data_IF_586252152494
#
_entry.id   IF_586252152494
#
_cell.length_a   1.000
_cell.length_b   1.000
_cell.length_c   1.000
_cell.angle_alpha   90.00
_cell.angle_beta   90.00
_cell.angle_gamma   90.00
#
_symmetry.space_group_name_H-M   'P 1'
#
loop_
_entity.id
_entity.type
_entity.pdbx_description
1 polymer ?
#
# COMPACT_ATOMS: atom_id res chain seq x y z
N UNK A 1 -14.13 4.83 16.49
CA UNK A 1 -14.19 3.69 16.06
C UNK A 1 -14.81 3.73 14.37
N UNK A 2 -15.70 3.85 14.23
CA UNK A 2 -16.62 4.22 13.00
C UNK A 2 -16.59 5.48 12.07
N UNK A 3 -16.18 6.81 12.70
CA UNK A 3 -15.93 7.90 12.28
C UNK A 3 -14.52 8.64 12.28
N UNK A 4 -13.89 7.99 12.83
CA UNK A 4 -12.58 8.36 13.53
C UNK A 4 -11.43 8.87 12.45
N UNK A 5 -11.73 7.86 10.92
CA UNK A 5 -11.09 8.28 10.01
C UNK A 5 -11.70 9.49 9.10
N UNK A 6 -12.61 10.03 9.44
CA UNK A 6 -12.86 11.50 9.02
C UNK A 6 -11.73 12.93 10.22
N UNK A 7 -11.97 12.68 11.04
CA UNK A 7 -10.59 13.52 12.02
C UNK A 7 -9.09 13.18 11.93
N UNK A 8 -8.80 11.94 11.53
CA UNK A 8 -7.51 11.51 10.63
C UNK A 8 -6.54 12.46 10.16
N UNK A 9 -5.13 12.71 9.92
CA UNK A 9 -4.18 13.30 9.39
C UNK A 9 -3.97 12.94 8.43
N UNK A 10 -4.53 12.42 7.49
CA UNK A 10 -4.33 12.33 5.72
C UNK A 10 -3.66 13.17 4.71
N UNK A 11 -3.49 14.32 4.93
CA UNK A 11 -3.25 15.37 4.00
C UNK A 11 -2.36 15.93 4.31
N UNK A 12 -0.90 15.27 3.32
CA UNK A 12 0.19 15.84 3.42
C UNK A 12 0.66 17.30 3.28
N UNK A 13 -0.31 18.37 2.30
CA UNK A 13 -0.47 19.40 2.03
C UNK A 13 -1.05 20.24 3.55
N UNK A 14 -1.90 19.34 3.56
CA UNK A 14 -3.03 20.60 4.74
C UNK A 14 -4.13 21.72 4.17
N UNK A 15 -4.41 20.98 2.60
CA UNK A 15 -4.98 21.34 2.23
C UNK A 15 -6.51 21.10 2.25
N UNK A 16 -6.91 20.23 2.53
CA UNK A 16 -8.25 19.56 3.18
C UNK A 16 -8.58 19.82 3.94
N UNK A 17 -9.79 20.72 3.91
CA UNK A 17 -10.79 21.15 5.42
C UNK A 17 -11.83 19.96 5.50
N UNK A 18 -12.07 18.53 6.54
CA UNK A 18 -12.50 18.09 6.55
C UNK A 18 -13.37 18.38 7.56
N UNK A 19 -14.77 18.28 7.55
CA UNK A 19 -15.86 18.27 8.63
C UNK A 19 -15.96 16.86 9.73
N UNK A 20 -15.17 18.13 10.89
CA UNK A 20 -15.43 16.67 11.69
C UNK A 20 -16.83 16.29 12.26
N UNK A 21 -17.31 14.83 12.33
CA UNK A 21 -18.76 14.60 12.66
C UNK A 21 -19.17 14.97 13.79
N UNK A 22 -20.33 15.44 14.18
CA UNK A 22 -20.59 15.55 15.33
C UNK A 22 -20.66 14.65 16.78
N UNK A 23 -20.70 13.37 16.51
CA UNK A 23 -20.50 12.21 16.90
C UNK A 23 -19.42 11.88 17.37
N UNK A 24 -18.27 12.68 16.83
CA UNK A 24 -17.25 12.64 17.72
C UNK A 24 -16.88 13.40 18.73
N UNK A 25 -17.93 14.71 19.15
CA UNK A 25 -17.61 15.58 20.21
C UNK A 25 -18.54 14.79 21.47
N UNK A 26 -17.69 14.82 22.20
CA UNK A 26 -18.41 14.36 23.94
C UNK A 26 -19.41 14.71 24.55
N UNK A 27 -19.54 16.20 24.03
CA UNK A 27 -20.43 17.38 24.58
C UNK A 27 -22.25 16.70 23.72
N UNK A 28 -21.73 15.87 22.93
CA UNK A 28 -23.60 15.78 21.71
C UNK A 28 -23.94 14.84 23.21
N UNK A 29 -22.93 13.99 23.54
CA UNK A 29 -23.69 12.75 25.02
C UNK A 29 -23.73 13.45 26.23
N UNK A 30 -23.88 14.83 26.69
CA UNK A 30 -23.58 15.44 27.60
C UNK A 30 -22.93 15.28 28.69
N UNK A 31 -21.49 14.55 28.24
CA UNK A 31 -20.23 14.49 28.55
C UNK A 31 -19.67 15.99 29.13
N UNK A 32 -19.38 16.76 29.59
CA UNK A 32 -18.56 17.97 30.36
C UNK A 32 -17.03 18.46 29.95
N UNK A 33 -16.24 18.95 30.14
CA UNK A 33 -14.50 19.06 30.72
C UNK A 33 -14.70 18.14 32.04
N UNK A 34 -15.76 18.65 32.95
CA UNK A 34 -15.65 18.10 34.37
C UNK A 34 -16.03 16.66 34.61
N UNK A 35 -16.38 16.03 33.27
CA UNK A 35 -16.28 14.51 33.27
C UNK A 35 -15.37 13.85 32.75
N UNK A 36 -14.19 14.39 32.38
CA UNK A 36 -13.23 13.79 31.81
C UNK A 36 -12.37 13.14 32.79
N UNK A 37 -12.23 13.73 34.00
CA UNK A 37 -11.49 13.34 34.84
C UNK A 37 -12.47 11.95 36.08
N UNK A 38 -13.48 11.92 35.31
CA UNK A 38 -14.58 10.53 36.21
C UNK A 38 -14.27 9.93 35.21
N UNK A 39 -14.21 8.66 36.06
CA UNK A 39 -13.93 7.12 36.40
C UNK A 39 -15.53 6.20 35.43
N UNK A 40 -14.79 5.89 34.19
CA UNK A 40 -15.71 4.96 33.86
C UNK A 40 -15.63 3.26 33.55
N UNK A 41 -16.25 2.43 33.72
CA UNK A 41 -16.16 1.13 33.86
C UNK A 41 -16.40 0.45 32.20
N UNK A 42 -15.53 0.28 31.35
CA UNK A 42 -15.60 -0.20 30.26
C UNK A 42 -16.21 -2.11 30.14
N UNK A 43 -17.27 -2.14 30.68
CA UNK A 43 -17.89 -3.32 30.23
C UNK A 43 -18.34 -4.00 29.00
N UNK A 44 -17.41 -3.90 28.02
CA UNK A 44 -17.91 -4.73 26.75
C UNK A 44 -18.19 -6.20 26.47
N UNK A 45 -18.69 -6.83 26.94
CA UNK A 45 -18.32 -8.31 26.13
C UNK A 45 -18.64 -8.53 24.88
N UNK A 46 -17.45 -9.48 24.47
CA UNK A 46 -17.58 -9.76 22.97
C UNK A 46 -16.58 -9.10 22.23
N UNK A 47 -16.12 -7.48 22.54
CA UNK A 47 -15.05 -6.83 21.96
C UNK A 47 -13.53 -6.79 22.28
N UNK A 48 -12.86 -7.46 20.98
CA UNK A 48 -11.44 -7.22 21.30
C UNK A 48 -10.55 -5.51 21.63
N UNK A 49 -9.40 -5.45 22.18
CA UNK A 49 -9.05 -4.15 21.75
C UNK A 49 -8.43 -4.26 23.17
N UNK A 50 -8.10 -2.75 23.17
CA UNK A 50 -7.80 -2.35 24.80
C UNK A 50 -8.91 -1.67 25.67
N UNK A 51 -10.19 -1.86 24.82
CA UNK A 51 -11.69 -1.79 25.72
C UNK A 51 -11.72 -3.12 26.07
N UNK A 52 -10.88 -3.97 25.87
CA UNK A 52 -10.77 -5.48 26.39
C UNK A 52 -10.17 -6.11 27.73
N UNK A 53 -8.75 -5.18 27.64
CA UNK A 53 -7.70 -5.44 29.42
C UNK A 53 -8.49 -5.36 30.10
N UNK A 54 -8.86 -7.08 30.70
CA UNK A 54 -9.15 -6.94 32.20
C UNK A 54 -10.31 -6.38 33.09
N UNK A 55 -10.69 -5.22 32.18
CA UNK A 55 -12.36 -4.88 32.90
C UNK A 55 -11.83 -3.67 33.78
N UNK A 56 -11.04 -2.33 33.18
CA UNK A 56 -9.99 -1.54 33.68
C UNK A 56 -11.34 -0.54 33.95
N UNK A 57 -11.63 0.32 35.10
CA UNK A 57 -11.60 1.41 35.16
C UNK A 57 -10.84 2.42 34.79
N UNK A 58 -11.25 3.24 33.67
CA UNK A 58 -10.24 4.71 33.34
C UNK A 58 -11.25 5.99 32.79
N UNK A 59 -10.32 6.76 32.74
CA UNK A 59 -11.00 8.05 32.90
C UNK A 59 -11.90 8.33 31.86
N UNK A 60 -12.19 9.02 31.71
CA UNK A 60 -13.24 9.73 30.09
C UNK A 60 -12.04 10.12 29.08
N UNK A 61 -11.26 10.85 30.23
CA UNK A 61 -9.89 11.45 29.15
C UNK A 61 -9.04 10.41 28.41
N UNK A 62 -8.45 9.85 29.27
CA UNK A 62 -7.68 8.21 28.99
C UNK A 62 -8.24 7.69 27.44
N UNK A 63 -9.68 7.58 27.58
CA UNK A 63 -10.33 6.74 26.90
C UNK A 63 -10.28 7.37 25.70
N UNK A 64 -10.69 8.74 25.80
CA UNK A 64 -10.60 9.53 24.22
C UNK A 64 -9.06 9.94 23.45
N UNK A 65 -8.17 9.87 24.52
CA UNK A 65 -7.09 10.39 23.87
C UNK A 65 -6.75 8.50 23.39
N UNK A 66 -6.36 7.75 23.94
CA UNK A 66 -6.20 6.29 23.46
C UNK A 66 -7.25 6.09 21.56
N UNK A 67 -8.61 6.68 22.19
CA UNK A 67 -9.28 6.40 20.65
C UNK A 67 -8.70 7.31 19.81
N UNK A 68 -8.60 8.72 20.05
CA UNK A 68 -7.79 9.59 18.93
C UNK A 68 -6.74 9.28 18.51
N UNK A 69 -5.71 8.62 19.99
CA UNK A 69 -4.47 8.17 19.14
C UNK A 69 -4.59 6.90 17.96
N UNK A 70 -5.25 6.04 18.34
CA UNK A 70 -5.50 4.95 17.39
C UNK A 70 -6.35 4.95 16.20
N UNK A 71 -6.91 5.94 15.92
CA UNK A 71 -8.00 6.62 15.00
C UNK A 71 -7.74 7.65 14.14
N UNK A 72 -7.65 8.79 15.10
CA UNK A 72 -7.43 10.05 14.34
C UNK A 72 -5.71 10.43 14.10
N UNK A 73 -4.95 9.32 14.25
CA UNK A 73 -3.51 9.97 13.76
C UNK A 73 -3.42 10.12 12.09
N UNK A 74 -2.01 9.75 11.82
CA UNK A 74 -1.41 10.00 10.21
C UNK A 74 -2.22 8.39 9.44
N UNK A 75 -2.97 7.75 10.31
CA UNK A 75 -3.72 6.58 9.25
C UNK A 75 -5.33 6.69 9.46
N UNK A 76 -6.17 6.77 9.17
CA UNK A 76 -7.56 6.33 8.74
C UNK A 76 -7.88 5.40 8.57
N UNK A 77 -8.67 4.46 9.33
CA UNK A 77 -9.58 2.77 9.48
C UNK A 77 -10.46 3.46 9.01
N UNK A 78 -11.32 2.51 8.04
CA UNK A 78 -12.60 1.84 7.68
C UNK A 78 -12.60 0.64 7.74
N UNK A 79 -13.00 0.04 8.65
CA UNK A 79 -12.95 -1.39 8.73
C UNK A 79 -14.68 -1.99 9.56
N UNK A 80 -15.48 -0.93 9.96
CA UNK A 80 -16.82 -1.28 10.50
C UNK A 80 -17.74 -1.53 9.91
N UNK A 81 -17.57 -1.46 8.56
CA UNK A 81 -18.78 -2.07 7.80
C UNK A 81 -18.50 -3.54 7.28
N UNK A 82 -17.56 -3.94 7.80
CA UNK A 82 -17.21 -6.00 7.80
C UNK A 82 -18.65 -6.09 8.31
N UNK A 83 -19.29 -7.06 7.89
CA UNK A 83 -20.47 -7.52 8.53
C UNK A 83 -19.46 -8.38 9.79
N UNK A 84 -18.33 -9.43 9.64
CA UNK A 84 -17.97 -10.35 10.13
C UNK A 84 -17.05 -9.61 11.31
N UNK A 85 -17.77 -9.97 12.47
CA UNK A 85 -17.28 -9.48 13.65
C UNK A 85 -16.05 -9.95 14.24
N UNK A 86 -15.12 -10.99 13.86
CA UNK A 86 -14.07 -11.90 14.26
C UNK A 86 -13.07 -11.02 13.38
N UNK A 87 -13.29 -10.94 12.22
CA UNK A 87 -12.22 -9.82 11.48
C UNK A 87 -12.66 -8.46 12.26
N UNK A 88 -13.56 -7.87 11.91
CA UNK A 88 -13.17 -6.63 13.28
C UNK A 88 -12.66 -6.59 14.14
N UNK A 89 -12.59 -7.64 15.45
CA UNK A 89 -12.30 -8.19 16.52
C UNK A 89 -10.62 -8.16 16.20
N UNK A 90 -10.05 -8.63 14.84
CA UNK A 90 -8.70 -9.01 14.49
C UNK A 90 -7.97 -7.80 14.14
N UNK A 91 -8.70 -6.39 13.43
CA UNK A 91 -8.55 -5.38 13.07
C UNK A 91 -8.25 -4.58 14.32
N UNK A 92 -9.42 -4.83 15.35
CA UNK A 92 -9.13 -3.94 16.33
C UNK A 92 -8.33 -4.42 17.66
N UNK A 93 -7.80 -5.72 17.42
CA UNK A 93 -6.83 -6.05 18.33
C UNK A 93 -5.47 -5.61 17.96
N UNK A 94 -4.92 -5.30 16.62
CA UNK A 94 -3.93 -4.43 15.91
C UNK A 94 -3.77 -2.78 15.94
N UNK A 95 -4.98 -2.52 15.81
CA UNK A 95 -4.99 -1.10 15.50
C UNK A 95 -5.31 -0.27 17.16
N UNK A 96 -5.52 -1.03 17.86
CA UNK A 96 -5.75 -0.44 19.47
C UNK A 96 -5.01 -0.76 20.15
N UNK A 97 -3.95 -1.43 19.92
CA UNK A 97 -2.62 -1.70 20.68
C UNK A 97 -1.71 -0.69 21.13
N UNK A 98 -1.39 -0.81 22.49
CA UNK A 98 -1.35 0.10 23.69
C UNK A 98 0.08 0.63 23.70
N UNK A 99 1.26 0.20 22.35
CA UNK A 99 2.27 0.31 21.98
C UNK A 99 2.92 0.11 20.56
N UNK A 100 2.73 1.13 19.61
CA UNK A 100 3.14 1.43 18.71
C UNK A 100 4.21 0.39 17.88
N UNK A 101 4.20 -0.33 16.89
CA UNK A 101 5.47 -1.41 16.48
C UNK A 101 6.16 0.08 16.35
N UNK A 102 7.55 0.28 17.21
CA UNK A 102 9.27 0.48 17.65
C UNK A 102 9.91 0.02 16.34
N UNK A 103 10.09 0.53 15.43
CA UNK A 103 11.12 0.26 14.03
C UNK A 103 12.85 0.56 15.31
N UNK A 104 13.69 -0.45 15.22
CA UNK A 104 14.84 0.19 15.52
C UNK A 104 15.75 1.31 14.54
N UNK A 105 17.00 1.19 15.25
CA UNK A 105 17.69 2.67 14.11
C UNK A 105 17.78 2.13 12.46
N UNK A 106 18.13 0.66 12.50
CA UNK A 106 19.27 0.09 11.27
C UNK A 106 17.60 0.01 10.46
N UNK A 107 16.30 -0.52 11.12
CA UNK A 107 15.10 -0.44 9.81
C UNK A 107 14.73 1.45 9.45
N UNK A 108 14.73 2.25 10.49
CA UNK A 108 14.72 3.63 10.15
C UNK A 108 15.35 3.98 9.16
N UNK A 109 16.44 3.25 9.14
CA UNK A 109 17.68 3.57 8.04
C UNK A 109 17.78 3.08 6.81
N UNK A 110 16.98 2.20 6.82
CA UNK A 110 16.72 0.83 5.46
C UNK A 110 15.27 1.45 4.54
N UNK A 111 14.10 1.79 5.57
CA UNK A 111 13.53 2.74 5.03
C UNK A 111 13.75 4.19 4.59
N UNK A 112 14.60 4.63 5.32
CA UNK A 112 15.33 6.07 4.35
C UNK A 112 15.83 6.02 3.50
N UNK A 113 16.95 5.00 3.23
CA UNK A 113 17.61 4.70 2.45
C UNK A 113 17.12 4.36 1.00
N UNK A 114 15.67 3.32 1.12
CA UNK A 114 14.56 3.06 -0.12
C UNK A 114 13.94 4.28 -0.41
N UNK A 115 13.82 5.66 0.55
CA UNK A 115 12.96 6.65 -0.31
C UNK A 115 14.27 7.48 -0.99
N UNK A 116 14.91 7.78 0.05
CA UNK A 116 16.46 8.16 -0.68
C UNK A 116 16.77 7.63 -2.63
N UNK A 117 16.58 6.62 -2.27
CA UNK A 117 16.62 5.60 -3.93
C UNK A 117 15.58 6.09 -4.88
N UNK A 118 14.19 5.97 -3.85
CA UNK A 118 13.59 6.77 -5.09
C UNK A 118 13.17 8.34 -5.41
N UNK A 119 13.83 8.97 -4.36
CA UNK A 119 14.00 10.22 -4.82
C UNK A 119 15.19 10.54 -5.92
N UNK A 120 16.28 10.24 -5.84
CA UNK A 120 17.41 10.43 -6.73
C UNK A 120 17.01 9.93 -7.85
N UNK A 121 16.05 8.90 -8.05
CA UNK A 121 16.36 8.18 -9.40
C UNK A 121 15.21 9.49 -10.41
N UNK A 122 14.17 9.64 -9.42
CA UNK A 122 13.30 10.57 -10.30
C UNK A 122 14.23 11.91 -10.75
N UNK A 123 14.83 12.38 -9.56
CA UNK A 123 16.24 14.02 -9.99
C UNK A 123 16.56 13.72 -10.89
N UNK A 124 17.36 12.29 -11.16
CA UNK A 124 18.28 11.88 -11.97
C UNK A 124 17.80 12.06 -13.58
N UNK A 125 16.45 11.01 -13.47
CA UNK A 125 15.65 11.16 -15.26
C UNK A 125 15.35 12.46 -14.95
N UNK A 126 14.55 13.19 -14.67
CA UNK A 126 14.20 14.55 -14.91
C UNK A 126 15.62 15.82 -15.27
N UNK A 127 16.21 15.30 -14.29
CA UNK A 127 17.86 15.79 -15.34
C UNK A 127 18.49 15.70 -16.16
N UNK A 128 18.31 14.24 -16.48
CA UNK A 128 19.42 13.90 -18.02
C UNK A 128 18.17 13.88 -18.97
N UNK A 129 17.02 13.62 -18.60
CA UNK A 129 15.96 14.17 -19.65
C UNK A 129 14.51 14.80 -19.45
N UNK A 130 15.19 16.00 -19.22
CA UNK A 130 14.06 17.23 -18.82
C UNK A 130 12.87 17.32 -19.68
N UNK A 131 12.64 16.75 -21.16
CA UNK A 131 11.32 17.29 -22.33
C UNK A 131 10.92 16.04 -22.16
N UNK A 132 11.47 14.84 -21.58
CA UNK A 132 10.90 13.29 -21.72
C UNK A 132 9.62 12.65 -21.04
N UNK A 133 8.37 12.48 -21.21
CA UNK A 133 7.35 12.18 -19.98
C UNK A 133 7.77 11.02 -19.84
N UNK A 134 7.76 11.08 -18.19
CA UNK A 134 8.34 10.19 -17.32
C UNK A 134 6.95 9.59 -15.99
N UNK A 135 6.17 10.32 -16.34
CA UNK A 135 5.30 10.29 -14.86
C UNK A 135 6.01 9.58 -13.80
N UNK A 136 6.45 10.87 -13.40
CA UNK A 136 7.28 10.42 -11.88
C UNK A 136 6.77 10.17 -10.52
N UNK A 137 7.10 9.96 -9.81
CA UNK A 137 6.64 9.33 -8.20
C UNK A 137 6.74 10.55 -7.33
N UNK A 138 7.11 11.47 -7.47
CA UNK A 138 7.23 12.91 -6.94
C UNK A 138 6.06 13.09 -5.61
N UNK A 139 6.28 13.68 -4.75
CA UNK A 139 5.03 13.31 -3.92
C UNK A 139 4.82 12.10 -3.06
N UNK A 140 5.36 10.95 -3.72
CA UNK A 140 4.66 9.75 -3.44
C UNK A 140 5.39 8.98 -2.97
N UNK A 141 6.95 9.34 -3.28
CA UNK A 141 7.63 8.29 -2.79
C UNK A 141 7.59 7.36 -1.61
N UNK A 142 6.94 7.31 -0.99
CA UNK A 142 6.55 6.52 0.04
C UNK A 142 6.29 4.78 -0.12
N UNK A 143 5.53 4.98 -1.81
CA UNK A 143 5.19 3.59 -2.48
C UNK A 143 6.04 2.63 -2.38
N UNK A 144 7.68 3.63 -3.07
CA UNK A 144 8.83 2.33 -2.90
C UNK A 144 9.12 1.62 -1.39
N UNK A 145 9.51 1.88 -0.65
CA UNK A 145 9.77 1.78 1.00
C UNK A 145 8.08 0.51 1.41
N UNK A 146 7.18 1.32 1.13
CA UNK A 146 5.66 0.22 1.26
C UNK A 146 5.41 -0.79 0.87
N UNK A 147 6.34 -0.94 -0.58
CA UNK A 147 6.00 -1.92 -1.41
C UNK A 147 7.54 -3.30 -1.42
N UNK A 148 8.10 -2.20 -0.93
CA UNK A 148 9.51 -3.61 -0.79
C UNK A 148 9.25 -4.34 1.00
N UNK A 149 8.75 -3.01 1.81
CA UNK A 149 8.21 -3.79 3.56
C UNK A 149 6.81 -5.02 2.79
N UNK A 150 6.02 -4.62 2.07
CA UNK A 150 5.01 -5.46 1.97
C UNK A 150 5.59 -6.78 0.86
N UNK A 151 6.21 -7.35 0.28
CA UNK A 151 6.84 -7.92 -0.48
C UNK A 151 7.76 -8.57 0.68
N UNK A 152 8.93 -8.16 1.16
CA UNK A 152 9.27 -8.78 2.33
C UNK A 152 8.72 -9.48 3.41
N UNK A 153 7.80 -9.08 4.01
CA UNK A 153 6.46 -9.73 4.59
C UNK A 153 6.11 -10.78 4.31
N UNK A 154 5.18 -10.50 2.69
CA UNK A 154 4.74 -11.58 1.89
C UNK A 154 5.58 -12.60 2.23
N UNK A 155 6.92 -12.65 1.67
CA UNK A 155 7.91 -13.75 1.46
C UNK A 155 8.10 -14.30 3.00
N UNK A 156 8.29 -13.38 4.31
CA UNK A 156 8.09 -13.95 5.07
C UNK A 156 7.02 -14.92 5.75
N UNK A 157 5.61 -14.61 5.06
CA UNK A 157 4.43 -15.09 5.49
C UNK A 157 4.52 -16.49 4.36
N UNK A 158 5.66 -17.06 3.37
CA UNK A 158 5.35 -18.00 2.33
C UNK A 158 4.99 -18.01 1.04
N UNK A 159 4.60 -16.52 0.75
CA UNK A 159 4.46 -15.91 -0.58
C UNK A 159 5.87 -15.87 -1.41
N UNK A 160 5.65 -17.41 -2.63
CA UNK A 160 6.53 -16.98 -3.58
C UNK A 160 6.66 -16.62 -4.92
N UNK A 161 5.14 -16.22 -4.94
CA UNK A 161 5.07 -15.19 -6.53
C UNK A 161 4.23 -13.96 -6.07
N UNK A 162 4.57 -12.60 -6.79
CA UNK A 162 3.66 -11.48 -6.92
C UNK A 162 3.30 -10.79 -8.12
N UNK A 163 2.13 -11.27 -8.31
CA UNK A 163 1.85 -10.16 -10.26
C UNK A 163 1.40 -8.90 -9.95
N UNK A 164 2.07 -8.34 -10.75
CA UNK A 164 1.58 -6.47 -10.21
C UNK A 164 0.88 -5.89 -11.14
N UNK A 165 -0.15 -4.91 -11.06
CA UNK A 165 -0.96 -4.57 -11.85
C UNK A 165 -0.36 -2.36 -11.58
N UNK A 166 -0.21 -1.65 -12.14
CA UNK A 166 -0.40 -0.46 -12.03
C UNK A 166 -0.47 0.04 -13.12
N UNK A 167 -0.80 2.07 -12.98
CA UNK A 167 -0.82 2.86 -13.78
C UNK A 167 0.11 2.99 -14.32
N UNK A 168 0.65 4.37 -14.93
CA UNK A 168 2.06 4.58 -15.25
C UNK A 168 2.57 5.68 -14.26
N UNK A 169 1.76 6.02 -13.02
CA UNK A 169 2.54 6.86 -12.00
C UNK A 169 3.55 6.36 -11.41
N UNK A 170 5.06 6.64 -11.51
CA UNK A 170 5.62 6.19 -11.00
C UNK A 170 6.34 4.63 -11.05
N UNK A 171 5.99 4.18 -12.51
CA UNK A 171 6.09 2.80 -13.13
C UNK A 171 7.21 2.57 -12.74
N UNK A 172 8.90 3.33 -13.96
CA UNK A 172 9.70 3.44 -13.92
C UNK A 172 10.20 3.88 -12.34
N UNK A 173 10.20 3.93 -11.43
CA UNK A 173 10.67 3.84 -10.39
C UNK A 173 9.97 2.40 -9.63
N UNK A 174 9.06 2.02 -9.63
CA UNK A 174 9.23 0.15 -9.20
C UNK A 174 9.64 -0.32 -9.92
N UNK A 175 9.81 -0.20 -11.79
CA UNK A 175 10.68 -1.03 -12.10
C UNK A 175 12.10 -1.36 -11.79
N UNK A 176 12.71 0.10 -11.72
CA UNK A 176 14.14 0.39 -11.33
C UNK A 176 14.31 -0.11 -9.80
N UNK A 177 13.21 0.43 -8.72
CA UNK A 177 13.77 0.31 -7.16
C UNK A 177 13.17 -0.69 -7.10
N UNK A 178 12.33 -1.13 -6.95
CA UNK A 178 11.04 -2.56 -6.15
C UNK A 178 11.44 -4.24 -7.34
N UNK A 179 11.28 -3.83 -8.97
CA UNK A 179 11.31 -4.80 -9.33
C UNK A 179 12.89 -5.13 -9.74
N UNK A 180 13.85 -4.64 -9.60
CA UNK A 180 15.27 -4.19 -10.07
C UNK A 180 15.85 -4.86 -11.56
N UNK A 181 14.78 -4.27 -12.42
CA UNK A 181 14.94 -4.23 -13.84
C UNK A 181 16.20 -3.09 -14.14
N UNK A 182 17.26 -3.72 -14.36
CA UNK A 182 18.26 -3.21 -14.95
C UNK A 182 18.54 -1.84 -15.03
N UNK A 183 19.02 -1.02 -14.82
CA UNK A 183 19.11 0.44 -15.41
C UNK A 183 19.26 0.76 -16.75
N UNK A 184 20.14 0.28 -16.54
CA UNK A 184 20.94 0.28 -17.96
C UNK A 184 19.78 0.18 -19.12
N UNK A 185 19.07 -1.18 -19.05
CA UNK A 185 17.83 -1.40 -19.99
C UNK A 185 16.63 -0.14 -19.66
N UNK A 186 16.28 0.48 -18.48
CA UNK A 186 15.62 1.79 -18.44
C UNK A 186 15.70 2.85 -19.26
N UNK A 187 17.12 3.32 -19.11
CA UNK A 187 17.89 4.37 -19.81
C UNK A 187 18.06 3.83 -21.06
N UNK A 188 18.58 3.72 -22.25
CA UNK A 188 18.08 2.96 -23.35
C UNK A 188 16.79 2.86 -23.77
N UNK A 189 15.27 2.74 -23.09
CA UNK A 189 14.33 3.48 -23.82
C UNK A 189 13.98 4.58 -23.66
N UNK A 190 15.01 5.47 -22.96
CA UNK A 190 15.12 6.69 -22.99
C UNK A 190 15.68 7.53 -24.17
N UNK A 191 16.67 6.88 -25.03
CA UNK A 191 17.98 7.68 -25.78
C UNK A 191 17.19 6.89 -27.01
N UNK A 192 16.16 6.66 -27.36
CA UNK A 192 15.55 6.08 -28.72
C UNK A 192 15.68 4.82 -29.25
N UNK A 193 15.45 3.80 -28.63
CA UNK A 193 14.22 2.41 -29.11
C UNK A 193 15.42 1.19 -28.22
N UNK A 194 14.40 0.18 -28.02
CA UNK A 194 15.21 -1.29 -28.11
C UNK A 194 15.75 -1.88 -29.66
N UNK A 195 16.56 -1.48 -29.68
CA UNK A 195 17.60 -1.98 -31.06
C UNK A 195 16.82 -3.43 -31.43
N UNK A 196 16.91 -3.92 -32.23
CA UNK A 196 16.30 -5.49 -32.16
C UNK A 196 18.16 -5.82 -31.93
N UNK A 197 18.47 -6.33 -30.76
CA UNK A 197 19.76 -6.57 -30.49
C UNK A 197 19.85 -8.33 -31.37
N UNK A 198 20.08 -8.12 -32.70
CA UNK A 198 20.24 -9.84 -33.13
C UNK A 198 20.54 -11.01 -32.32
N UNK A 199 19.71 -11.05 -31.58
CA UNK A 199 20.12 -12.36 -30.21
C UNK A 199 18.79 -12.90 -30.53
N UNK A 200 19.06 -14.30 -31.82
CA UNK A 200 18.00 -15.27 -31.69
C UNK A 200 17.14 -15.33 -30.19
N UNK A 201 15.87 -14.85 -30.04
CA UNK A 201 15.23 -14.70 -28.94
C UNK A 201 14.65 -13.95 -28.46
N UNK A 202 15.06 -12.23 -28.59
CA UNK A 202 14.09 -11.51 -28.38
C UNK A 202 13.25 -10.35 -29.47
N UNK A 203 11.83 -9.89 -28.84
CA UNK A 203 10.86 -9.04 -29.52
C UNK A 203 11.13 -8.72 -31.18
N UNK A 204 10.65 -9.57 -32.12
CA UNK A 204 10.38 -9.24 -33.27
C UNK A 204 8.85 -7.92 -33.44
N UNK A 205 8.41 -7.50 -32.55
CA UNK A 205 6.98 -6.66 -32.66
C UNK A 205 7.18 -5.22 -33.13
N UNK A 206 6.30 -4.32 -33.25
CA UNK A 206 6.27 -2.94 -33.21
C UNK A 206 6.53 -2.59 -32.01
N UNK A 207 6.86 -2.78 -30.65
CA UNK A 207 7.30 -2.02 -29.61
C UNK A 207 6.00 -1.66 -28.72
N UNK A 208 6.15 -1.23 -27.55
CA UNK A 208 5.09 -0.07 -26.91
C UNK A 208 6.00 0.50 -25.85
N UNK A 209 5.27 2.10 -25.51
CA UNK A 209 6.04 2.92 -25.09
C UNK A 209 6.61 2.20 -23.36
N UNK A 210 7.76 2.76 -23.20
CA UNK A 210 8.36 2.34 -21.49
C UNK A 210 7.69 1.82 -20.48
N UNK A 211 6.57 2.35 -20.63
CA UNK A 211 5.97 2.17 -19.60
C UNK A 211 4.90 1.78 -19.53
N UNK A 212 4.62 0.91 -20.50
CA UNK A 212 3.47 -0.54 -21.13
C UNK A 212 4.34 -1.54 -20.44
N UNK A 213 5.80 -1.62 -20.93
CA UNK A 213 6.14 -3.09 -20.76
C UNK A 213 5.97 -3.55 -19.68
N UNK A 214 5.82 -4.75 -19.98
CA UNK A 214 6.25 -5.80 -18.23
C UNK A 214 7.30 -6.36 -17.81
N UNK A 215 7.53 -6.88 -17.01
CA UNK A 215 9.28 -7.06 -16.69
C UNK A 215 8.77 -8.95 -15.23
N UNK A 216 10.00 -10.02 -15.39
CA UNK A 216 9.78 -10.67 -14.39
C UNK A 216 11.04 -10.83 -13.89
N UNK A 217 11.08 -10.49 -12.54
CA UNK A 217 12.42 -11.01 -12.05
C UNK A 217 12.53 -11.58 -11.11
N UNK A 218 13.47 -12.39 -10.71
CA UNK A 218 13.51 -13.17 -9.06
C UNK A 218 14.47 -12.32 -7.97
N UNK A 219 13.07 -11.97 -7.29
CA UNK A 219 14.15 -10.84 -6.01
C UNK A 219 14.50 -12.46 -5.02
N UNK A 220 15.67 -12.01 -4.25
CA UNK A 220 15.97 -12.49 -3.17
C UNK A 220 15.72 -11.22 -2.02
N UNK A 221 15.40 -11.86 -0.97
CA UNK A 221 14.13 -11.20 -0.13
C UNK A 221 15.16 -11.35 1.07
N UNK A 222 15.38 -10.29 2.21
CA UNK A 222 16.88 -10.05 2.76
C UNK A 222 16.25 -11.30 3.97
N UNK A 223 14.90 -12.07 4.28
CA UNK A 223 15.10 -13.56 5.04
C UNK A 223 15.62 -14.57 4.44
N UNK A 224 16.70 -14.62 3.16
CA UNK A 224 16.89 -15.71 2.17
C UNK A 224 15.97 -16.41 1.73
N UNK A 225 14.55 -15.90 1.68
CA UNK A 225 13.35 -16.56 0.63
C UNK A 225 13.79 -16.14 -0.75
N UNK A 226 13.06 -16.24 -1.98
CA UNK A 226 13.41 -15.78 -2.63
C UNK A 226 11.40 -15.59 -3.34
N UNK A 227 11.53 -14.46 -4.05
CA UNK A 227 10.03 -14.07 -4.71
C UNK A 227 10.37 -13.79 -5.93
N UNK A 228 8.91 -14.38 -6.54
CA UNK A 228 9.54 -14.20 -8.24
C UNK A 228 7.58 -12.66 -8.47
N UNK A 229 8.46 -11.33 -8.76
CA UNK A 229 8.06 -10.78 -9.14
C UNK A 229 7.62 -10.68 -10.26
N UNK A 230 6.43 -10.28 -10.94
CA UNK A 230 5.95 -10.21 -12.47
C UNK A 230 5.19 -9.21 -12.71
N UNK A 231 5.53 -7.97 -13.03
CA UNK A 231 4.71 -6.84 -12.98
C UNK A 231 4.31 -7.02 -14.38
N UNK A 232 2.66 -6.90 -14.70
CA UNK A 232 1.88 -7.04 -15.66
C UNK A 232 2.06 -5.88 -17.24
N UNK A 233 2.22 -6.34 -18.20
CA UNK A 233 2.31 -5.00 -19.16
C UNK A 233 0.82 -4.69 -19.61
N UNK A 234 0.83 -3.65 -19.49
CA UNK A 234 -1.18 -2.87 -19.82
C UNK A 234 -0.66 -1.48 -20.80
N UNK A 235 -1.77 -1.39 -21.26
CA UNK A 235 -2.40 -0.10 -22.53
C UNK A 235 -2.44 0.86 -21.40
N UNK A 236 -2.61 2.06 -22.36
CA UNK A 236 -2.71 3.50 -21.70
C UNK A 236 -4.01 3.57 -20.92
N UNK A 237 -5.02 2.79 -21.12
CA UNK A 237 -6.59 2.35 -20.54
C UNK A 237 -5.91 2.21 -19.25
N UNK A 238 -6.20 2.65 -18.20
CA UNK A 238 -6.60 2.92 -16.92
C UNK A 238 -7.52 1.31 -15.90
N UNK A 239 -6.78 1.19 -15.18
CA UNK A 239 -8.03 -0.44 -14.80
C UNK A 239 -7.69 -1.40 -15.43
N UNK A 240 -7.80 -1.76 -16.89
CA UNK A 240 -7.98 -2.70 -17.77
C UNK A 240 -6.95 -3.58 -17.73
N UNK A 241 -5.88 -3.14 -16.51
CA UNK A 241 -5.32 -4.48 -16.33
C UNK A 241 -5.38 -5.39 -15.36
N UNK A 242 -6.52 -4.88 -14.48
CA UNK A 242 -6.49 -5.29 -13.26
C UNK A 242 -7.10 -6.77 -13.15
N UNK A 243 -8.66 -7.09 -14.46
CA UNK A 243 -8.86 -8.35 -14.02
C UNK A 243 -7.56 -9.34 -14.66
N UNK A 244 -6.74 -8.64 -15.72
CA UNK A 244 -5.70 -9.50 -16.03
C UNK A 244 -4.39 -9.98 -15.25
N UNK A 245 -4.43 -9.20 -14.46
CA UNK A 245 -3.66 -9.62 -13.34
C UNK A 245 -4.27 -10.20 -11.98
N UNK A 246 -5.56 -10.24 -12.38
CA UNK A 246 -6.09 -11.35 -10.92
C UNK A 246 -6.21 -13.01 -11.62
N UNK A 247 -6.16 -12.51 -13.37
CA UNK A 247 -6.21 -14.06 -14.25
C UNK A 247 -5.12 -14.23 -13.97
N UNK A 248 -4.04 -13.78 -14.34
CA UNK A 248 -2.57 -14.71 -13.97
C UNK A 248 -2.19 -14.96 -12.81
N UNK A 249 -2.79 -14.18 -12.09
CA UNK A 249 -2.69 -14.77 -10.33
C UNK A 249 -3.65 -16.05 -10.31
N UNK A 250 -4.50 -16.25 -10.60
CA UNK A 250 -5.52 -17.39 -10.68
C UNK A 250 -5.05 -18.42 -11.44
N UNK A 251 -4.19 -18.24 -12.74
CA UNK A 251 -3.33 -19.23 -13.34
C UNK A 251 -2.09 -19.54 -12.81
N UNK A 252 -1.07 -19.32 -11.70
CA UNK A 252 -0.41 -19.57 -11.05
C UNK A 252 -0.83 -20.05 -10.37
N UNK A 253 -1.77 -19.69 -9.55
CA UNK A 253 -2.42 -20.77 -8.32
C UNK A 253 -2.62 -22.06 -8.73
N UNK A 254 -3.24 -22.36 -10.12
CA UNK A 254 -3.86 -23.48 -10.56
C UNK A 254 -2.54 -24.29 -10.88
N UNK A 255 -1.82 -23.70 -11.82
CA UNK A 255 -0.48 -24.38 -12.14
C UNK A 255 0.48 -24.76 -10.93
N UNK A 256 0.65 -23.80 -9.68
CA UNK A 256 1.49 -24.09 -9.00
C UNK A 256 0.97 -25.34 -7.64
N UNK A 257 -0.31 -25.91 -8.03
CA UNK A 257 -1.33 -26.62 -6.88
C UNK A 257 -1.02 -25.74 -5.37
N UNK A 258 -1.35 -24.17 -5.53
CA UNK A 258 -1.33 -23.70 -4.83
C UNK A 258 -2.97 -23.64 -4.08
N UNK A 259 -3.55 -24.53 -3.88
CA UNK A 259 -5.44 -24.97 -3.46
C UNK A 259 -5.65 -23.86 -2.05
N UNK A 260 -4.85 -23.48 -1.22
CA UNK A 260 -5.00 -22.68 0.06
C UNK A 260 -4.85 -20.94 -0.51
N UNK A 261 -4.54 -20.92 -2.20
CA UNK A 261 -4.09 -19.63 -2.41
C UNK A 261 -3.23 -18.86 -1.64
N UNK A 262 -2.35 -19.17 -0.87
CA UNK A 262 -1.44 -18.85 0.17
C UNK A 262 -0.25 -18.63 -0.39
N UNK A 263 0.47 -18.73 -1.82
CA UNK A 263 1.67 -18.81 -2.18
C UNK A 263 1.79 -17.72 -3.18
N UNK A 264 0.84 -17.75 -3.99
CA UNK A 264 0.59 -17.02 -5.40
C UNK A 264 -0.49 -15.29 -4.96
N UNK A 265 0.12 -14.03 -4.78
CA UNK A 265 -0.65 -12.57 -4.11
C UNK A 265 -0.50 -12.04 -5.50
N UNK A 266 -1.98 -11.38 -5.97
CA UNK A 266 -2.12 -10.22 -6.26
C UNK A 266 -1.82 -8.67 -6.11
N UNK A 267 -1.17 -8.21 -6.83
CA UNK A 267 -1.18 -6.39 -6.20
C UNK A 267 -1.83 -5.50 -7.17
N UNK A 268 -2.43 -4.78 -7.02
CA UNK A 268 -2.88 -3.51 -8.02
C UNK A 268 -2.47 -2.16 -7.44
N UNK A 269 -2.29 -1.57 -8.37
CA UNK A 269 -2.09 0.21 -7.75
C UNK A 269 -2.96 0.42 -8.35
N UNK A 270 -3.83 1.42 -8.51
CA UNK A 270 -4.68 2.44 -9.11
C UNK A 270 -4.29 4.31 -8.87
N UNK A 271 -4.69 4.72 -9.90
CA UNK A 271 -4.47 6.03 -9.49
C UNK A 271 -6.02 6.36 -8.99
N UNK A 272 -6.44 7.61 -8.10
CA UNK A 272 -7.11 7.96 -7.08
C UNK A 272 -8.42 7.80 -7.98
N UNK A 273 -8.54 9.11 -9.01
CA UNK A 273 -9.96 9.20 -10.38
C UNK A 273 -10.17 8.33 -11.10
N UNK A 274 -9.16 7.43 -11.71
CA UNK A 274 -9.43 6.04 -12.55
C UNK A 274 -10.08 5.20 -11.27
N UNK A 275 -9.47 4.98 -10.31
CA UNK A 275 -10.26 3.77 -9.50
C UNK A 275 -11.87 3.44 -9.10
N UNK A 276 -11.69 5.41 -8.85
CA UNK A 276 -13.55 5.80 -8.89
C UNK A 276 -14.40 5.69 -10.08
N UNK A 277 -13.86 5.95 -10.92
CA UNK A 277 -14.34 6.20 -12.80
C UNK A 277 -14.34 4.90 -13.49
N UNK A 278 -13.58 4.01 -13.27
CA UNK A 278 -13.58 2.80 -14.14
C UNK A 278 -14.47 1.52 -14.05
N UNK A 279 -15.69 1.86 -14.23
CA UNK A 279 -16.55 -0.19 -14.10
C UNK A 279 -15.82 -1.17 -14.11
N UNK A 280 -14.65 -1.23 -14.90
CA UNK A 280 -13.45 -2.79 -14.88
C UNK A 280 -13.13 -2.82 -13.04
N UNK A 281 -13.03 -1.86 -12.10
CA UNK A 281 -12.81 -1.96 -11.02
C UNK A 281 -13.99 -2.67 -9.89
N UNK A 282 -14.85 -2.13 -9.66
CA UNK A 282 -15.93 -2.68 -9.80
C UNK A 282 -16.05 -4.42 -10.16
N UNK A 283 -15.91 -4.54 -11.61
CA UNK A 283 -16.37 -5.57 -12.02
C UNK A 283 -15.02 -6.69 -11.47
N UNK A 284 -13.77 -6.33 -10.63
CA UNK A 284 -12.91 -7.34 -10.25
C UNK A 284 -13.00 -7.23 -9.31
N UNK A 285 -13.43 -6.54 -8.40
CA UNK A 285 -13.53 -6.53 -6.78
C UNK A 285 -14.39 -7.62 -6.75
#
# INVERSE_FOLDING_TARGET
QVNGHFKAKLDPLGLEERPVPDDLNPDLYGFTEADLDREFFLGVWQMAGFLSENRPVQTLRNIIARLEHAYCGSIGFEYMHIPDRDKCNWLRNRIETPTPMEYNKERRQVMLDRLIWSTQFENFLATKWTTAKRFGLEGCETLIPGMKEMFDRSADLGVESIVIGMSHRGRLNVLGNVVRKPLRQIFSEFTGGTKPVDEVGLYTGTGDVKYHLGTSYDRPTRGGNRIHLSLVANPSHLEAVDPVVVGKTRAKQYYSNDVDRTKNMAVLIHGDGSFAGQGVVYETL
#
